data_IF_682895793474
#
_entry.id   IF_682895793474
#
_cell.length_a   1.000
_cell.length_b   1.000
_cell.length_c   1.000
_cell.angle_alpha   90.00
_cell.angle_beta   90.00
_cell.angle_gamma   90.00
#
_symmetry.space_group_name_H-M   'P 1'
#
loop_
_entity.id
_entity.type
_entity.pdbx_description
1 polymer ?
#
# COMPACT_ATOMS: atom_id res chain seq x y z
N UNK A 1 -0.11 -41.39 4.34
CA UNK A 1 -1.50 -41.93 3.19
C UNK A 1 -2.34 -40.60 3.27
N UNK A 2 -2.88 -40.36 4.40
CA UNK A 2 -3.55 -39.60 5.03
C UNK A 2 -3.66 -37.89 4.22
N UNK A 3 -2.54 -37.45 3.79
CA UNK A 3 -2.05 -36.36 3.17
C UNK A 3 -2.26 -36.54 1.89
N UNK A 4 -2.33 -37.80 0.85
CA UNK A 4 -2.22 -37.83 -0.25
C UNK A 4 -4.13 -38.32 -0.61
N UNK A 5 -4.72 -38.68 0.24
CA UNK A 5 -5.95 -38.65 0.36
C UNK A 5 -7.18 -37.56 0.43
N UNK A 6 -6.30 -36.27 1.01
CA UNK A 6 -6.64 -35.23 1.27
C UNK A 6 -6.87 -34.20 -0.01
N UNK A 7 -5.35 -34.42 -0.61
CA UNK A 7 -4.86 -33.94 -1.91
C UNK A 7 -5.71 -34.35 -3.44
N UNK A 8 -6.20 -35.52 -3.28
CA UNK A 8 -7.29 -36.60 -4.12
C UNK A 8 -5.81 -37.00 -5.16
N UNK A 9 -4.51 -37.26 -4.62
CA UNK A 9 -4.08 -38.20 -5.12
C UNK A 9 -4.25 -39.50 -5.09
N UNK A 10 -4.89 -39.96 -4.21
CA UNK A 10 -4.87 -41.41 -3.82
C UNK A 10 -6.85 -41.65 -3.13
N UNK A 11 -7.15 -42.33 -3.32
CA UNK A 11 -8.73 -42.77 -2.74
C UNK A 11 -9.06 -44.21 -2.37
N UNK A 12 -9.70 -44.42 -1.49
CA UNK A 12 -10.25 -45.94 -1.25
C UNK A 12 -9.06 -46.60 -1.36
N UNK A 13 -7.20 -46.46 -1.11
CA UNK A 13 -6.54 -47.35 -0.75
C UNK A 13 -5.74 -47.38 -2.53
N UNK A 14 -6.24 -46.51 -3.36
CA UNK A 14 -5.75 -46.69 -4.69
C UNK A 14 -5.33 -45.65 -5.37
N UNK A 15 -4.18 -44.83 -5.94
CA UNK A 15 -4.08 -44.06 -7.02
C UNK A 15 -5.10 -43.41 -7.65
N UNK A 16 -5.94 -42.35 -7.61
CA UNK A 16 -6.94 -41.54 -8.48
C UNK A 16 -6.27 -41.20 -10.04
N UNK A 17 -7.51 -41.52 -11.04
CA UNK A 17 -7.06 -41.02 -12.51
C UNK A 17 -5.88 -40.04 -12.38
N UNK A 18 -6.27 -38.49 -11.97
CA UNK A 18 -5.18 -37.51 -12.02
C UNK A 18 -3.72 -37.57 -10.94
N UNK A 19 -4.09 -38.58 -9.86
CA UNK A 19 -3.35 -38.85 -9.21
C UNK A 19 -1.77 -39.87 -9.95
N UNK A 20 -2.15 -41.14 -10.75
CA UNK A 20 -1.50 -41.66 -12.21
C UNK A 20 -1.24 -40.49 -12.76
N UNK A 21 -1.68 -39.55 -13.66
CA UNK A 21 -1.34 -38.45 -14.51
C UNK A 21 -0.61 -37.92 -14.20
N UNK A 22 0.01 -37.83 -12.79
CA UNK A 22 1.15 -37.01 -12.31
C UNK A 22 2.18 -37.52 -12.48
N UNK A 23 2.01 -39.42 -12.58
CA UNK A 23 2.89 -40.33 -12.33
C UNK A 23 3.64 -41.05 -13.89
N UNK A 24 2.57 -40.52 -14.81
CA UNK A 24 3.08 -41.13 -15.78
C UNK A 24 4.01 -40.62 -16.64
N UNK A 25 5.02 -41.44 -17.04
CA UNK A 25 6.56 -40.94 -18.05
C UNK A 25 6.30 -40.55 -19.16
N UNK A 26 6.09 -39.03 -19.65
CA UNK A 26 6.78 -38.51 -21.11
C UNK A 26 7.62 -38.82 -21.67
N UNK A 27 7.81 -39.55 -22.47
CA UNK A 27 9.11 -40.18 -23.11
C UNK A 27 9.82 -39.43 -23.76
N UNK A 28 9.30 -38.25 -24.10
CA UNK A 28 10.05 -37.20 -25.23
C UNK A 28 9.97 -35.70 -24.72
N UNK A 29 9.83 -35.47 -23.33
CA UNK A 29 9.71 -34.37 -23.18
C UNK A 29 11.18 -33.76 -21.91
N UNK A 30 11.52 -32.47 -22.27
CA UNK A 30 12.51 -31.76 -21.05
C UNK A 30 11.87 -32.26 -19.94
N UNK A 31 12.77 -31.92 -18.71
CA UNK A 31 12.35 -32.31 -17.42
C UNK A 31 11.72 -30.80 -16.67
N UNK A 32 11.73 -29.42 -17.44
CA UNK A 32 10.93 -28.71 -16.65
C UNK A 32 9.12 -28.77 -17.64
N UNK A 33 9.48 -29.28 -18.51
CA UNK A 33 8.05 -29.54 -19.69
C UNK A 33 7.46 -30.51 -19.17
N UNK A 34 8.07 -31.55 -18.74
CA UNK A 34 7.13 -32.85 -17.77
C UNK A 34 6.38 -32.63 -17.01
N UNK A 35 7.10 -31.46 -15.67
CA UNK A 35 5.88 -30.86 -14.98
C UNK A 35 4.94 -30.27 -15.37
N UNK A 36 4.65 -29.17 -16.31
CA UNK A 36 3.40 -28.58 -16.65
C UNK A 36 2.66 -29.76 -17.64
N UNK A 37 3.05 -30.57 -18.60
CA UNK A 37 2.42 -31.32 -19.31
C UNK A 37 1.51 -32.23 -18.60
N UNK A 38 2.45 -33.12 -17.34
CA UNK A 38 1.64 -33.90 -16.23
C UNK A 38 0.49 -33.24 -15.50
N UNK A 39 0.50 -31.59 -15.11
CA UNK A 39 -0.20 -31.23 -14.14
C UNK A 39 -0.96 -30.63 -14.90
N UNK A 40 -1.37 -30.31 -16.77
CA UNK A 40 -2.01 -30.05 -17.12
C UNK A 40 -3.13 -31.26 -18.07
N UNK A 41 -2.64 -32.61 -17.69
CA UNK A 41 -3.58 -33.70 -18.22
C UNK A 41 -4.01 -33.85 -16.96
N UNK A 42 -3.50 -34.13 -15.53
CA UNK A 42 -4.21 -34.24 -14.51
C UNK A 42 -5.13 -32.99 -14.22
N UNK A 43 -5.08 -31.93 -14.73
CA UNK A 43 -6.24 -31.03 -14.56
C UNK A 43 -7.10 -31.37 -15.35
N UNK A 44 -7.32 -31.57 -17.02
CA UNK A 44 -8.07 -32.11 -17.72
C UNK A 44 -8.86 -33.49 -16.82
N UNK A 45 -8.24 -34.50 -16.44
CA UNK A 45 -8.77 -35.75 -15.32
C UNK A 45 -9.66 -35.11 -14.37
N UNK A 46 -9.20 -33.71 -13.73
CA UNK A 46 -10.18 -33.55 -12.39
C UNK A 46 -11.35 -32.47 -13.33
N UNK A 47 -11.07 -31.79 -14.40
CA UNK A 47 -12.46 -30.49 -14.73
C UNK A 47 -13.34 -31.46 -14.81
N UNK A 48 -13.38 -32.29 -15.19
CA UNK A 48 -15.46 -33.05 -14.86
C UNK A 48 -16.03 -33.56 -13.99
N UNK A 49 -14.81 -33.80 -13.42
CA UNK A 49 -15.30 -33.85 -11.48
C UNK A 49 -15.57 -32.95 -10.28
N UNK A 50 -14.91 -31.54 -11.04
CA UNK A 50 -15.10 -30.31 -10.13
C UNK A 50 -16.56 -30.05 -10.46
N UNK A 51 -17.31 -29.12 -9.68
CA UNK A 51 -17.96 -27.85 -10.05
C UNK A 51 -17.65 -26.96 -10.72
N UNK A 52 -18.70 -26.63 -11.63
CA UNK A 52 -18.65 -24.96 -12.39
C UNK A 52 -18.39 -23.86 -12.02
N UNK A 53 -17.25 -23.08 -11.92
CA UNK A 53 -16.57 -21.59 -10.85
C UNK A 53 -17.67 -20.77 -11.49
N UNK A 54 -18.26 -20.20 -11.14
CA UNK A 54 -19.17 -19.16 -11.13
C UNK A 54 -18.63 -17.64 -11.03
N UNK A 55 -18.98 -16.90 -11.78
CA UNK A 55 -18.64 -15.33 -12.39
C UNK A 55 -19.22 -14.36 -11.49
N UNK A 56 -20.15 -15.09 -10.64
CA UNK A 56 -21.05 -13.89 -9.86
C UNK A 56 -21.63 -14.44 -8.53
N UNK A 57 -22.01 -13.34 -7.83
CA UNK A 57 -22.68 -13.29 -6.30
C UNK A 57 -23.72 -13.10 -6.27
N UNK A 58 -24.48 -12.99 -5.37
CA UNK A 58 -25.70 -12.63 -4.73
C UNK A 58 -25.42 -11.55 -3.56
N UNK A 59 -25.78 -10.17 -4.14
CA UNK A 59 -25.94 -9.02 -3.06
C UNK A 59 -27.06 -9.03 -2.11
N UNK A 60 -27.07 -9.14 -1.07
CA UNK A 60 -28.11 -8.39 -0.07
C UNK A 60 -28.02 -7.43 0.60
N UNK A 61 -29.23 -7.04 1.23
CA UNK A 61 -29.23 -5.75 1.70
C UNK A 61 -28.68 -5.75 2.82
N UNK A 62 -27.88 -6.62 3.97
CA UNK A 62 -27.55 -6.51 5.05
C UNK A 62 -26.05 -6.50 5.10
N UNK A 63 -25.62 -6.13 3.79
CA UNK A 63 -23.63 -5.82 3.16
C UNK A 63 -23.37 -7.06 3.36
N UNK A 64 -23.81 -7.67 2.66
CA UNK A 64 -23.28 -9.42 2.94
C UNK A 64 -23.47 -9.62 0.88
N UNK A 65 -22.87 -10.87 0.10
CA UNK A 65 -22.19 -11.52 -1.08
C UNK A 65 -22.20 -12.75 -0.61
N UNK A 66 -23.36 -13.33 -0.91
CA UNK A 66 -22.91 -14.93 -1.01
C UNK A 66 -23.20 -15.98 -2.73
N UNK A 67 -21.85 -16.65 -2.94
CA UNK A 67 -21.41 -17.35 -3.55
C UNK A 67 -21.87 -19.34 -3.17
N UNK A 68 -22.69 -19.38 -3.93
CA UNK A 68 -23.54 -20.67 -3.59
C UNK A 68 -22.26 -21.52 -4.64
N UNK A 69 -21.69 -20.88 -4.88
CA UNK A 69 -20.44 -22.10 -5.76
C UNK A 69 -18.90 -21.52 -5.24
N UNK A 70 -17.79 -22.07 -5.62
CA UNK A 70 -16.42 -22.09 -6.56
C UNK A 70 -16.45 -20.85 -7.11
N UNK A 71 -15.87 -19.87 -6.74
CA UNK A 71 -15.79 -18.69 -7.68
C UNK A 71 -14.78 -18.43 -8.79
N UNK A 72 -14.94 -18.28 -9.92
CA UNK A 72 -13.35 -17.83 -10.43
C UNK A 72 -12.52 -17.13 -9.74
N UNK A 73 -11.69 -17.11 -9.95
CA UNK A 73 -9.91 -16.65 -9.02
C UNK A 73 -9.91 -15.22 -9.16
N UNK A 74 -10.33 -14.74 -10.62
CA UNK A 74 -10.21 -13.11 -10.33
C UNK A 74 -11.41 -12.80 -9.10
N UNK A 75 -12.81 -13.15 -9.21
CA UNK A 75 -13.69 -12.72 -8.23
C UNK A 75 -13.30 -13.13 -7.11
N UNK A 76 -13.06 -13.96 -7.17
CA UNK A 76 -12.64 -14.54 -5.59
C UNK A 76 -11.52 -13.90 -5.10
N UNK A 77 -10.58 -13.57 -5.99
CA UNK A 77 -9.75 -12.63 -5.39
C UNK A 77 -9.52 -10.96 -5.17
N UNK A 78 -10.88 -10.31 -6.11
CA UNK A 78 -11.38 -9.24 -5.94
C UNK A 78 -12.41 -8.93 -4.89
N UNK A 79 -12.92 -9.67 -4.14
CA UNK A 79 -13.95 -10.19 -3.04
C UNK A 79 -13.67 -10.45 -2.15
N UNK A 80 -12.25 -11.53 -1.80
CA UNK A 80 -11.32 -11.41 -0.67
C UNK A 80 -10.66 -9.77 -0.19
N UNK A 81 -10.49 -8.70 -1.18
CA UNK A 81 -9.76 -7.86 -0.91
C UNK A 81 -10.84 -6.72 -0.26
N UNK A 82 -12.07 -6.73 -1.09
CA UNK A 82 -13.27 -6.06 -1.19
C UNK A 82 -14.23 -6.11 0.20
N UNK A 83 -13.95 -7.31 0.63
CA UNK A 83 -15.00 -7.42 2.08
C UNK A 83 -14.43 -8.48 2.53
N UNK A 84 -14.36 -9.02 3.88
CA UNK A 84 -13.94 -9.85 4.49
C UNK A 84 -15.03 -11.27 4.64
N UNK A 85 -14.52 -12.36 4.74
CA UNK A 85 -15.09 -13.80 4.72
C UNK A 85 -15.67 -14.38 6.07
N UNK A 86 -16.82 -14.43 5.71
CA UNK A 86 -17.90 -14.67 7.59
C UNK A 86 -17.76 -15.97 7.37
N UNK A 87 -18.35 -17.11 6.28
CA UNK A 87 -18.30 -18.47 6.42
C UNK A 87 -17.87 -19.04 4.76
N UNK A 88 -17.15 -20.24 4.92
CA UNK A 88 -16.79 -21.22 4.53
C UNK A 88 -17.89 -22.35 4.29
N UNK A 89 -18.72 -22.57 4.54
CA UNK A 89 -19.69 -23.41 4.28
C UNK A 89 -20.35 -24.16 2.66
N UNK A 90 -21.32 -24.62 2.22
CA UNK A 90 -21.91 -25.16 1.02
C UNK A 90 -22.01 -23.91 0.80
N UNK A 91 -21.90 -22.75 1.13
CA UNK A 91 -21.96 -20.95 0.22
C UNK A 91 -20.63 -20.26 0.88
N UNK A 92 -19.88 -19.48 0.35
CA UNK A 92 -18.87 -18.66 0.84
C UNK A 92 -19.62 -17.34 0.82
N UNK A 93 -20.21 -16.93 2.18
CA UNK A 93 -20.75 -15.64 2.96
C UNK A 93 -19.04 -14.32 2.25
N UNK A 94 -19.56 -13.25 2.16
CA UNK A 94 -18.43 -12.53 2.19
C UNK A 94 -19.21 -11.10 2.80
N UNK A 95 -18.87 -10.37 3.64
CA UNK A 95 -18.99 -9.33 4.39
C UNK A 95 -18.51 -7.61 4.38
N UNK A 96 -19.22 -7.00 3.94
CA UNK A 96 -18.99 -5.58 3.22
C UNK A 96 -18.82 -4.67 4.58
N UNK A 97 -17.51 -4.15 4.97
CA UNK A 97 -17.51 -3.00 6.22
C UNK A 97 -16.65 -1.87 5.51
N UNK A 98 -16.92 -1.13 6.24
CA UNK A 98 -15.77 -0.08 6.21
C UNK A 98 -14.18 -0.15 5.81
N UNK A 99 -13.61 -1.23 7.15
CA UNK A 99 -12.51 -1.69 6.85
C UNK A 99 -12.16 -2.08 5.69
N UNK A 100 -12.50 -3.29 5.24
CA UNK A 100 -12.75 -4.18 3.90
C UNK A 100 -12.78 -3.29 2.67
N UNK A 101 -13.65 -2.44 2.74
CA UNK A 101 -14.48 -1.16 1.59
C UNK A 101 -13.09 -0.10 1.82
N UNK A 102 -12.74 0.15 2.45
CA UNK A 102 -11.53 1.00 2.83
C UNK A 102 -9.87 0.45 2.16
N UNK A 103 -9.52 -0.92 2.69
CA UNK A 103 -8.79 -1.63 2.20
C UNK A 103 -8.46 -1.83 0.68
N UNK A 104 -9.81 -1.74 -0.22
CA UNK A 104 -9.76 -2.08 -1.45
C UNK A 104 -9.55 -0.47 -2.11
N UNK A 105 -9.65 0.73 -1.02
CA UNK A 105 -9.27 2.25 -1.71
C UNK A 105 -7.81 2.52 -1.51
N UNK A 106 -7.48 1.89 -0.65
CA UNK A 106 -5.54 1.60 -0.66
C UNK A 106 -4.97 1.13 -1.11
N UNK A 107 -5.46 -0.09 -1.94
CA UNK A 107 -5.32 -1.33 -3.21
C UNK A 107 -5.10 -0.09 -4.03
N UNK A 108 -5.87 1.08 -4.60
CA UNK A 108 -5.63 1.77 -5.57
C UNK A 108 -6.94 1.30 -6.26
N UNK A 109 -8.13 1.51 -6.18
CA UNK A 109 -9.31 1.12 -6.79
C UNK A 109 -10.40 2.73 -6.13
N UNK A 110 -10.96 3.05 -7.39
CA UNK A 110 -11.89 4.23 -7.19
C UNK A 110 -13.03 3.66 -7.01
N UNK A 111 -13.77 3.96 -5.95
CA UNK A 111 -15.37 4.14 -5.95
C UNK A 111 -16.21 3.55 -7.31
N UNK A 112 -16.05 4.11 -8.36
CA UNK A 112 -16.51 4.12 -9.74
C UNK A 112 -16.00 2.47 -9.86
N UNK A 113 -14.71 2.16 -9.75
CA UNK A 113 -14.33 0.31 -9.91
C UNK A 113 -14.68 -0.26 -9.45
N UNK A 114 -15.58 0.12 -8.06
CA UNK A 114 -15.96 -0.66 -7.37
C UNK A 114 -17.49 -0.81 -7.45
N UNK A 115 -18.41 0.50 -7.56
CA UNK A 115 -19.52 0.72 -8.22
C UNK A 115 -19.68 -0.70 -9.67
N UNK A 116 -19.01 -0.46 -10.46
CA UNK A 116 -18.20 -1.78 -11.95
C UNK A 116 -18.61 -2.54 -11.70
N UNK A 117 -17.46 -3.41 -10.61
CA UNK A 117 -17.34 -4.45 -10.60
C UNK A 117 -18.32 -5.36 -9.73
N UNK A 118 -18.92 -5.04 -8.80
CA UNK A 118 -19.99 -5.07 -8.25
C UNK A 118 -21.30 -5.32 -9.26
N UNK A 119 -21.61 -4.30 -10.32
CA UNK A 119 -23.08 -4.57 -11.00
C UNK A 119 -22.11 -5.62 -12.31
N UNK A 120 -21.17 -5.63 -12.25
CA UNK A 120 -20.83 -6.77 -13.51
C UNK A 120 -20.81 -8.11 -12.93
N UNK A 121 -20.50 -8.28 -11.54
CA UNK A 121 -20.43 -9.71 -10.90
C UNK A 121 -21.70 -9.89 -10.19
N UNK A 122 -22.41 -9.19 -10.04
CA UNK A 122 -23.59 -9.50 -9.30
C UNK A 122 -24.90 -10.19 -10.34
N UNK A 123 -25.69 -11.18 -9.87
CA UNK A 123 -26.98 -11.55 -10.01
C UNK A 123 -28.29 -10.55 -9.83
N UNK A 124 -28.24 -10.00 -8.64
CA UNK A 124 -29.19 -8.79 -8.11
C UNK A 124 -29.04 -7.27 -7.92
N UNK A 125 -29.31 -6.47 -8.12
CA UNK A 125 -29.14 -5.20 -8.17
C UNK A 125 -28.08 -4.92 -6.86
N UNK A 126 -27.49 -4.31 -7.27
CA UNK A 126 -26.58 -3.39 -5.94
C UNK A 126 -27.67 -3.03 -5.22
N UNK A 127 -27.32 -3.63 -3.44
CA UNK A 127 -28.05 -2.49 -2.38
C UNK A 127 -27.60 -1.39 -2.35
N UNK A 128 -28.82 -0.30 -2.35
CA UNK A 128 -28.47 1.14 -1.75
C UNK A 128 -27.60 1.18 -0.55
N UNK A 129 -28.02 0.50 0.63
CA UNK A 129 -26.68 0.07 1.66
C UNK A 129 -25.62 0.42 1.34
N UNK A 130 -25.16 -0.50 0.15
CA UNK A 130 -24.09 -1.09 -0.39
C UNK A 130 -23.50 0.14 -0.94
N UNK A 131 -24.41 0.56 -1.84
CA UNK A 131 -23.43 1.68 -2.62
C UNK A 131 -23.63 3.03 -1.95
N UNK A 132 -23.95 3.02 -0.43
CA UNK A 132 -23.88 4.38 0.41
C UNK A 132 -22.65 4.20 0.95
N UNK A 133 -22.08 2.54 1.37
CA UNK A 133 -20.73 2.16 2.54
C UNK A 133 -19.83 3.25 1.29
N UNK A 134 -19.58 2.22 0.28
CA UNK A 134 -18.48 2.60 -0.72
C UNK A 134 -18.51 4.26 -1.08
N UNK A 135 -19.51 4.98 -0.88
CA UNK A 135 -18.95 6.53 -1.35
C UNK A 135 -19.13 7.40 -0.33
N UNK A 136 -19.56 6.71 0.90
CA UNK A 136 -18.89 6.97 1.68
C UNK A 136 -17.45 6.99 2.65
N UNK A 137 -17.38 6.27 2.38
CA UNK A 137 -15.38 5.53 2.82
C UNK A 137 -14.48 5.98 1.95
N UNK A 138 -15.15 6.35 0.27
CA UNK A 138 -14.65 7.13 -0.77
C UNK A 138 -13.91 7.99 -0.19
N UNK A 139 -15.59 9.24 -0.01
CA UNK A 139 -15.52 10.79 0.67
C UNK A 139 -14.03 10.62 1.75
N UNK A 140 -14.46 9.81 2.68
CA UNK A 140 -13.19 9.62 4.09
C UNK A 140 -11.85 9.74 3.02
N UNK A 141 -11.83 9.24 2.68
CA UNK A 141 -10.48 8.16 1.87
C UNK A 141 -9.75 9.39 1.31
N UNK A 142 -8.62 9.28 1.48
CA UNK A 142 -7.45 10.42 1.13
C UNK A 142 -7.42 11.94 1.58
N UNK A 143 -8.52 12.13 2.91
CA UNK A 143 -8.77 13.54 3.16
C UNK A 143 -7.19 13.90 3.63
N UNK A 144 -6.78 13.01 4.46
CA UNK A 144 -5.79 13.41 5.27
C UNK A 144 -4.54 13.23 4.46
N UNK A 145 -3.45 13.79 4.02
CA UNK A 145 -2.08 13.74 3.30
C UNK A 145 -0.91 13.58 4.19
N UNK A 146 -0.13 12.68 4.40
CA UNK A 146 1.42 12.69 4.98
C UNK A 146 2.30 12.93 3.68
N UNK A 147 3.04 13.36 3.91
CA UNK A 147 4.28 13.88 3.17
C UNK A 147 5.63 13.50 4.52
N UNK A 148 6.56 12.63 3.51
CA UNK A 148 8.18 13.43 4.64
C UNK A 148 7.99 15.24 4.88
N UNK A 149 9.18 15.15 5.39
CA UNK A 149 9.43 16.93 5.62
C UNK A 149 10.69 16.79 6.70
N UNK A 150 11.95 16.46 6.07
CA UNK A 150 13.12 16.70 7.39
C UNK A 150 13.61 17.89 8.24
N UNK A 151 12.95 19.26 7.13
CA UNK A 151 12.85 20.39 8.04
C UNK A 151 12.34 21.39 7.94
N UNK A 152 11.20 22.58 8.46
CA UNK A 152 10.45 23.68 8.07
C UNK A 152 11.37 24.69 8.14
N UNK A 153 11.13 25.76 6.94
CA UNK A 153 11.53 26.92 7.39
C UNK A 153 9.94 27.98 7.68
N UNK A 154 10.02 28.59 8.47
CA UNK A 154 9.17 29.56 9.12
C UNK A 154 9.37 30.95 9.02
N UNK A 155 8.49 32.03 8.32
CA UNK A 155 8.98 33.26 7.67
C UNK A 155 7.51 34.13 7.73
N UNK A 156 7.94 35.33 8.78
CA UNK A 156 6.50 36.18 8.78
C UNK A 156 6.60 36.82 7.66
N UNK A 157 7.02 37.03 6.58
CA UNK A 157 7.10 37.24 5.04
C UNK A 157 6.42 36.39 4.32
N UNK A 158 5.53 36.79 3.43
CA UNK A 158 5.21 35.62 2.55
C UNK A 158 5.59 35.68 0.46
N UNK A 159 5.99 37.14 0.81
CA UNK A 159 6.92 37.38 -0.38
C UNK A 159 8.36 36.83 -0.50
N UNK A 160 9.20 36.73 0.93
CA UNK A 160 10.31 36.19 0.66
C UNK A 160 10.45 35.17 0.48
N UNK A 161 9.42 34.18 1.20
CA UNK A 161 9.05 32.29 1.16
C UNK A 161 9.04 32.62 -0.24
N UNK A 162 8.37 32.90 -1.45
CA UNK A 162 7.88 32.89 -2.57
C UNK A 162 8.98 33.09 -3.30
N UNK A 163 10.00 34.20 -3.22
CA UNK A 163 11.35 34.33 -3.58
C UNK A 163 12.56 33.20 -3.68
N UNK A 164 12.30 32.93 -2.59
CA UNK A 164 13.28 31.51 -1.83
C UNK A 164 12.70 30.76 -2.71
N UNK A 165 11.62 30.09 -3.05
CA UNK A 165 10.80 28.73 -3.78
C UNK A 165 11.08 29.25 -5.35
N UNK A 166 11.30 30.48 -5.73
CA UNK A 166 11.50 30.82 -7.56
C UNK A 166 12.89 30.39 -7.40
N UNK A 167 13.92 31.00 -6.80
CA UNK A 167 15.37 30.84 -6.82
C UNK A 167 15.53 29.75 -7.39
N UNK A 168 16.17 29.70 -8.57
CA UNK A 168 16.96 28.61 -9.26
C UNK A 168 17.63 27.38 -8.39
N UNK A 169 18.23 28.07 -7.15
CA UNK A 169 19.66 27.74 -6.22
C UNK A 169 19.08 27.44 -5.17
N UNK A 170 17.69 27.37 -4.42
CA UNK A 170 16.69 26.17 -3.61
C UNK A 170 16.71 24.69 -4.40
N UNK A 171 16.54 25.01 -5.20
CA UNK A 171 16.21 23.20 -5.91
C UNK A 171 16.66 22.05 -5.45
N UNK A 172 17.99 22.73 -4.44
CA UNK A 172 18.82 21.29 -4.37
C UNK A 172 17.97 21.10 -2.60
N UNK A 173 17.37 22.36 -2.10
CA UNK A 173 16.35 21.79 -0.38
C UNK A 173 15.00 21.32 -0.79
N UNK A 174 14.31 20.96 -2.03
CA UNK A 174 13.28 20.62 -2.52
C UNK A 174 12.50 21.05 -1.74
N UNK A 175 12.36 22.38 -1.42
CA UNK A 175 11.53 23.07 -0.71
C UNK A 175 10.01 22.68 -1.35
N UNK A 176 8.82 22.76 -0.45
CA UNK A 176 7.42 22.47 -0.50
C UNK A 176 7.09 23.84 0.15
N UNK A 177 5.90 24.43 -0.26
CA UNK A 177 5.05 25.39 0.13
C UNK A 177 4.05 24.82 0.92
N UNK A 178 4.08 24.60 2.33
CA UNK A 178 2.68 24.06 3.37
C UNK A 178 1.78 24.79 3.74
N UNK A 179 2.23 26.47 3.99
CA UNK A 179 1.22 27.45 4.52
C UNK A 179 2.04 28.83 3.58
N UNK A 180 1.40 29.60 3.66
CA UNK A 180 1.66 31.21 3.87
C UNK A 180 3.16 31.16 4.18
N UNK A 181 3.64 31.15 5.46
CA UNK A 181 4.37 31.61 6.11
C UNK A 181 5.65 30.56 6.28
N UNK A 182 5.05 29.27 6.01
CA UNK A 182 5.99 27.74 5.89
C UNK A 182 5.98 27.18 5.20
N UNK A 183 7.58 26.66 4.72
CA UNK A 183 8.09 25.84 3.84
C UNK A 183 8.06 24.53 4.53
N UNK A 184 8.12 23.38 3.61
CA UNK A 184 9.17 22.25 4.06
C UNK A 184 10.11 22.15 3.20
N UNK A 185 11.19 21.46 3.62
CA UNK A 185 12.47 20.98 2.74
C UNK A 185 12.43 19.40 3.06
N UNK A 186 12.70 19.03 2.09
CA UNK A 186 13.49 17.40 2.26
C UNK A 186 14.82 17.24 2.47
N UNK A 187 15.53 18.26 2.58
CA UNK A 187 17.13 18.35 3.11
C UNK A 187 17.30 18.38 4.94
N UNK A 188 18.07 17.92 5.39
CA UNK A 188 17.97 18.02 6.42
C UNK A 188 18.49 19.64 7.38
N UNK A 189 18.23 19.93 8.14
CA UNK A 189 18.06 21.31 8.95
C UNK A 189 19.42 22.12 8.68
N UNK A 190 20.55 21.23 9.02
CA UNK A 190 21.89 21.88 8.66
C UNK A 190 22.43 22.21 6.92
N UNK A 191 21.89 21.01 6.16
CA UNK A 191 22.06 21.40 4.94
C UNK A 191 20.70 22.70 4.40
N UNK A 192 19.87 22.55 4.83
CA UNK A 192 18.55 24.05 4.82
C UNK A 192 19.16 25.44 5.34
N UNK A 193 19.98 24.97 6.40
CA UNK A 193 20.86 26.28 7.06
C UNK A 193 21.75 27.00 6.22
N UNK A 194 22.67 26.05 5.78
CA UNK A 194 23.84 26.10 4.82
C UNK A 194 23.65 26.49 3.72
N UNK A 195 22.66 26.17 2.80
CA UNK A 195 22.15 26.27 1.77
C UNK A 195 21.32 27.98 1.86
N UNK A 196 20.80 28.12 2.56
CA UNK A 196 20.16 29.45 2.75
C UNK A 196 21.25 30.96 3.30
N UNK A 197 22.38 30.43 3.77
CA UNK A 197 23.41 31.25 4.21
C UNK A 197 24.09 31.02 2.74
N UNK A 198 24.11 30.02 1.99
CA UNK A 198 24.67 30.71 0.63
C UNK A 198 24.35 30.98 -0.18
N UNK A 199 23.03 31.38 -0.74
CA UNK A 199 22.20 32.29 -1.16
C UNK A 199 22.03 33.52 -0.69
N UNK A 200 22.47 33.58 0.04
CA UNK A 200 22.44 35.29 1.34
C UNK A 200 21.77 35.65 2.51
N UNK A 201 20.69 34.48 2.64
CA UNK A 201 19.82 34.65 3.58
C UNK A 201 20.58 34.29 4.92
N UNK A 202 19.42 34.77 5.73
CA UNK A 202 20.11 34.71 7.53
C UNK A 202 19.46 34.22 8.24
N UNK A 203 19.21 32.62 8.00
CA UNK A 203 18.29 32.26 8.75
C UNK A 203 18.84 31.60 10.07
N UNK A 204 17.76 31.57 11.38
CA UNK A 204 18.50 31.01 12.42
C UNK A 204 17.82 29.70 12.73
N UNK A 205 18.48 28.86 13.49
CA UNK A 205 18.12 27.70 14.28
C UNK A 205 17.15 27.97 14.48
N UNK A 206 15.78 26.72 14.49
CA UNK A 206 14.74 26.64 16.15
C UNK A 206 14.97 25.24 16.58
N UNK A 207 14.78 25.38 17.42
CA UNK A 207 14.70 24.48 18.75
C UNK A 207 13.53 23.03 18.55
N UNK A 208 13.56 21.80 18.78
CA UNK A 208 12.74 21.16 18.88
C UNK A 208 11.40 22.04 19.28
N UNK A 209 10.75 22.26 20.00
CA UNK A 209 10.31 23.40 21.07
C UNK A 209 9.65 23.93 20.12
N UNK A 210 10.31 25.01 19.22
CA UNK A 210 10.01 26.10 18.52
C UNK A 210 10.98 27.42 18.77
N UNK A 211 12.03 27.70 19.73
CA UNK A 211 12.55 28.56 20.05
C UNK A 211 13.71 28.82 19.00
N UNK A 212 14.06 30.02 18.93
CA UNK A 212 15.49 30.35 18.23
C UNK A 212 16.57 29.68 18.61
N UNK A 213 17.25 29.57 18.54
CA UNK A 213 18.69 29.11 18.95
C UNK A 213 19.65 30.21 18.24
N UNK A 214 20.25 30.64 19.06
CA UNK A 214 20.98 31.63 18.73
C UNK A 214 22.17 30.49 19.04
N UNK A 215 23.51 30.50 17.43
CA UNK A 215 24.38 29.82 17.93
C UNK A 215 25.51 30.81 17.85
N UNK A 216 25.62 31.34 19.23
CA UNK A 216 26.99 32.10 19.50
C UNK A 216 28.10 30.89 18.51
N UNK A 217 28.86 31.53 17.79
CA UNK A 217 30.10 31.22 16.92
C UNK A 217 31.29 31.14 18.19
N UNK A 218 31.82 29.96 18.59
CA UNK A 218 32.61 29.84 19.64
C UNK A 218 33.60 30.81 18.92
N UNK A 219 33.64 31.83 19.97
CA UNK A 219 34.63 32.84 19.76
C UNK A 219 36.58 31.90 19.97
N UNK A 220 37.38 31.53 19.30
CA UNK A 220 38.35 30.84 19.18
C UNK A 220 39.43 32.43 20.05
N UNK A 221 38.78 31.33 21.90
CA UNK A 221 39.51 32.18 23.00
C UNK A 221 40.91 31.44 22.54
N UNK A 222 42.08 32.81 22.56
CA UNK A 222 43.67 32.73 22.47
C UNK A 222 43.70 31.96 24.05
N UNK A 223 44.74 30.82 23.97
CA UNK A 223 45.05 30.41 25.28
C UNK A 223 45.52 31.59 26.20
N UNK A 224 45.25 31.19 27.34
CA UNK A 224 46.24 32.20 28.20
C UNK A 224 47.43 32.46 28.52
N UNK A 225 47.92 33.54 28.40
CA UNK A 225 49.39 34.18 27.93
C UNK A 225 50.17 33.68 29.45
N UNK A 226 50.71 33.04 29.37
CA UNK A 226 51.80 32.36 30.96
C UNK A 226 52.59 33.92 31.03
N UNK A 227 52.62 34.83 32.07
CA UNK A 227 53.28 36.07 32.56
C UNK A 227 55.34 35.65 32.63
N UNK A 228 56.29 36.25 32.19
CA UNK A 228 56.84 36.19 31.51
C UNK A 228 57.58 36.07 33.69
N UNK A 229 58.42 35.05 33.62
CA UNK A 229 59.43 34.81 35.00
C UNK A 229 60.27 35.81 35.08
N UNK A 230 60.59 37.00 36.54
CA UNK A 230 61.32 37.69 36.47
C UNK A 230 62.78 36.85 36.95
N UNK A 231 63.85 37.72 36.11
CA UNK A 231 65.22 37.51 36.03
C UNK A 231 65.89 38.01 37.60
N UNK A 232 66.67 37.53 38.00
CA UNK A 232 67.54 38.01 39.71
C UNK A 232 68.40 39.00 38.79
#
# INVERSE_FOLDING_TARGET
MTEAEILGITGRGALSSPGRALLEPHPDEPPTARIDTASAHAARLLAPLLPEPLDHVLLQADLTAVAPGPLERPLAETLGILADVESKGGATVYRFTPESVRRALDAGRTADDVHTFLAAHSRTPVPQPLTYLVNDVARKHGRLRIGAASAYLRCDDDTLLAEILADRRSAGLRLRRLAPTVLAAQAPPDTLLEGLRAMGYAPAAESAEGDVLVSRPEARRTPPRTPPVPVP
#
